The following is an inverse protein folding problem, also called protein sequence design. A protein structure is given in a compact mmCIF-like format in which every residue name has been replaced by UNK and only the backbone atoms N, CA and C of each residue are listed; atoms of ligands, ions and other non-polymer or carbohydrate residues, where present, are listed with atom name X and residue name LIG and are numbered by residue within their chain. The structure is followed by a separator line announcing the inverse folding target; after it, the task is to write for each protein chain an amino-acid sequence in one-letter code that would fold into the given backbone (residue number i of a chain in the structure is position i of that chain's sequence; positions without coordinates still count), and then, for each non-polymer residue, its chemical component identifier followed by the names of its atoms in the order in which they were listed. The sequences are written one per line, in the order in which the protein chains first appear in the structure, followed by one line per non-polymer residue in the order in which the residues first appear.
data_IF_694107427207
#
_entry.id   IF_694107427207
#
_cell.length_a   1.000
_cell.length_b   1.000
_cell.length_c   1.000
_cell.angle_alpha   90.00
_cell.angle_beta   90.00
_cell.angle_gamma   90.00
#
_symmetry.space_group_name_H-M   'P 1'
#
loop_
_entity.id
_entity.type
_entity.pdbx_description
1 polymer ?
#
# COMPACT_ATOMS: atom_id res chain seq x y z
N UNK A 1 -47.75 48.59 14.09
CA UNK A 1 -47.28 47.13 13.37
C UNK A 1 -46.02 46.67 13.69
N UNK A 2 -46.24 45.87 14.86
CA UNK A 2 -44.16 44.93 15.30
C UNK A 2 -44.25 43.95 13.89
N UNK A 3 -43.04 44.69 13.01
CA UNK A 3 -42.65 43.40 12.20
C UNK A 3 -41.51 42.98 13.09
N UNK A 4 -41.82 41.51 13.58
CA UNK A 4 -40.46 40.57 13.63
C UNK A 4 -39.98 40.65 12.38
N UNK A 5 -38.67 40.76 12.40
CA UNK A 5 -37.25 40.12 11.80
C UNK A 5 -37.08 38.92 12.28
N UNK A 6 -37.00 37.99 12.10
CA UNK A 6 -36.45 36.38 12.57
C UNK A 6 -35.47 36.54 11.38
N UNK A 7 -33.75 36.52 11.82
CA UNK A 7 -32.56 36.44 11.24
C UNK A 7 -32.51 34.52 10.50
N UNK A 8 -33.04 34.08 9.40
CA UNK A 8 -33.38 32.66 9.42
C UNK A 8 -31.55 32.22 9.00
N UNK A 9 -31.19 31.47 10.21
CA UNK A 9 -29.68 30.76 10.28
C UNK A 9 -29.72 30.08 9.12
N UNK A 10 -29.20 30.32 7.87
CA UNK A 10 -28.57 29.07 7.50
C UNK A 10 -27.46 28.35 7.62
N UNK A 11 -27.49 27.44 7.58
CA UNK A 11 -26.30 26.40 8.36
C UNK A 11 -25.94 25.46 7.02
N UNK A 12 -24.74 26.06 6.33
CA UNK A 12 -24.17 26.07 5.45
C UNK A 12 -23.21 24.37 5.74
N UNK A 13 -24.05 23.53 6.10
CA UNK A 13 -23.54 22.55 6.31
C UNK A 13 -22.35 21.65 4.90
N UNK A 14 -21.12 22.40 4.30
CA UNK A 14 -20.65 21.73 3.55
C UNK A 14 -20.30 20.50 3.67
N UNK A 15 -20.88 19.61 2.81
CA UNK A 15 -20.34 18.29 2.18
C UNK A 15 -19.07 18.40 2.12
N UNK A 16 -18.20 18.59 3.23
CA UNK A 16 -16.79 17.78 2.99
C UNK A 16 -17.01 16.51 2.42
N UNK A 17 -16.73 16.12 1.26
CA UNK A 17 -16.80 14.45 0.77
C UNK A 17 -15.48 14.11 1.46
N UNK A 18 -15.83 12.63 1.48
CA UNK A 18 -15.23 12.33 3.12
C UNK A 18 -13.57 11.88 1.62
N UNK A 19 -12.43 12.37 2.43
CA UNK A 19 -11.13 12.02 1.63
C UNK A 19 -11.22 10.43 1.17
N UNK A 20 -10.63 9.76 -0.08
CA UNK A 20 -10.83 8.98 -0.17
C UNK A 20 -9.33 8.05 -0.23
N UNK A 21 -7.83 9.39 -0.62
CA UNK A 21 -6.79 9.27 -1.36
C UNK A 21 -6.24 10.33 -0.55
N UNK A 22 -4.46 10.20 -0.10
CA UNK A 22 -3.83 11.20 -1.32
C UNK A 22 -3.06 11.67 -2.53
N UNK A 23 -2.39 12.60 -3.10
CA UNK A 23 -1.76 12.87 -4.14
C UNK A 23 -0.10 12.76 -3.21
N UNK A 24 0.77 11.91 -3.83
CA UNK A 24 2.47 12.39 -3.22
C UNK A 24 2.60 13.82 -3.01
N UNK A 25 2.00 14.65 -3.69
CA UNK A 25 2.80 16.04 -3.75
C UNK A 25 1.70 16.81 -2.75
N UNK A 26 1.15 16.56 -1.81
CA UNK A 26 0.43 16.71 -0.61
C UNK A 26 0.62 16.57 0.31
N UNK A 27 2.20 15.00 0.33
CA UNK A 27 2.14 14.64 1.62
C UNK A 27 3.46 15.76 2.47
N UNK A 28 3.67 15.33 3.61
CA UNK A 28 4.97 16.16 4.07
C UNK A 28 6.34 14.84 3.55
N UNK A 29 7.26 15.49 3.13
CA UNK A 29 8.61 14.80 2.75
C UNK A 29 9.74 15.15 3.78
N UNK A 30 10.90 14.04 4.14
CA UNK A 30 11.05 13.68 5.29
C UNK A 30 12.99 14.01 4.46
N UNK A 31 13.44 15.52 4.41
CA UNK A 31 14.85 15.84 3.95
C UNK A 31 13.98 16.18 2.81
N UNK A 32 13.33 16.68 2.33
CA UNK A 32 12.57 17.40 1.14
C UNK A 32 12.86 16.29 -0.36
N UNK A 33 13.08 15.00 0.41
CA UNK A 33 13.04 13.93 -0.59
C UNK A 33 11.49 13.15 -0.85
N UNK A 34 11.05 13.60 -2.15
CA UNK A 34 9.68 13.22 -2.80
C UNK A 34 9.49 11.59 -2.49
N UNK A 35 11.07 10.64 -2.23
CA UNK A 35 10.72 9.77 -2.13
C UNK A 35 10.47 9.06 -0.74
N UNK A 36 10.82 10.21 0.82
CA UNK A 36 10.36 9.63 1.39
C UNK A 36 9.23 10.47 1.89
N UNK A 37 8.08 10.04 1.23
CA UNK A 37 6.50 10.82 1.28
C UNK A 37 6.44 9.86 2.54
N UNK A 38 5.42 10.69 3.75
CA UNK A 38 5.45 10.08 4.92
C UNK A 38 3.42 10.11 4.55
N UNK A 39 2.81 8.81 5.01
CA UNK A 39 1.38 9.31 5.09
C UNK A 39 0.96 8.97 6.48
N UNK A 40 -0.47 9.97 6.56
CA UNK A 40 -0.78 9.89 7.90
C UNK A 40 -1.47 8.63 7.68
N UNK A 41 -2.21 8.32 9.35
CA UNK A 41 -2.87 6.74 9.49
C UNK A 41 -3.40 7.61 10.82
N UNK A 42 -4.70 6.30 11.38
CA UNK A 42 -5.14 5.08 10.09
C UNK A 42 -6.10 5.37 9.23
N UNK A 43 -6.01 4.89 8.60
CA UNK A 43 -7.15 4.94 7.45
C UNK A 43 -8.43 5.02 7.57
N UNK A 44 -9.00 5.96 7.51
CA UNK A 44 -10.54 5.77 8.25
C UNK A 44 -11.46 5.47 7.11
N UNK A 45 -11.51 4.00 7.07
CA UNK A 45 -12.52 3.36 5.84
C UNK A 45 -13.24 2.12 6.51
N UNK A 46 -14.69 2.16 6.30
CA UNK A 46 -15.26 1.56 7.03
C UNK A 46 -15.23 0.09 6.68
N UNK A 47 -14.34 -0.44 5.54
CA UNK A 47 -14.54 -1.75 5.31
C UNK A 47 -12.75 -2.62 5.70
N UNK A 48 -11.84 -1.45 6.49
CA UNK A 48 -10.51 -1.27 6.63
C UNK A 48 -10.37 -1.48 8.36
N UNK A 49 -10.47 -2.52 9.02
CA UNK A 49 -10.29 -2.95 10.63
C UNK A 49 -9.20 -2.13 11.15
N UNK A 50 -9.48 -2.05 12.35
CA UNK A 50 -7.85 -1.93 13.36
C UNK A 50 -8.02 -3.06 13.79
N UNK A 51 -7.12 -3.72 13.83
CA UNK A 51 -7.07 -5.27 14.70
C UNK A 51 -5.88 -5.04 15.50
N UNK A 52 -6.87 -5.79 16.96
CA UNK A 52 -6.06 -5.72 18.04
C UNK A 52 -5.22 -7.21 17.81
N UNK A 53 -3.97 -7.15 17.98
CA UNK A 53 -3.56 -8.57 17.93
C UNK A 53 -2.48 -8.23 18.60
N UNK A 54 -1.70 -9.52 19.32
CA UNK A 54 -0.34 -9.37 19.90
C UNK A 54 0.55 -9.97 19.02
N UNK A 55 0.22 -10.80 18.07
CA UNK A 55 1.02 -11.44 17.02
C UNK A 55 2.03 -11.24 16.25
N UNK A 56 3.24 -11.37 16.27
CA UNK A 56 4.11 -11.15 15.44
C UNK A 56 4.06 -10.85 14.39
N UNK A 57 3.32 -11.56 13.46
CA UNK A 57 2.76 -11.39 12.02
C UNK A 57 1.56 -10.41 11.61
N UNK A 58 1.57 -9.86 10.74
CA UNK A 58 0.50 -8.99 9.98
C UNK A 58 -0.55 -10.05 9.88
N UNK A 59 -1.70 -9.29 10.40
CA UNK A 59 -3.48 -10.14 10.44
C UNK A 59 -3.64 -10.34 9.05
N UNK A 60 -3.96 -11.40 8.40
CA UNK A 60 -4.79 -10.91 7.34
C UNK A 60 -5.84 -10.44 7.31
N UNK A 61 -7.03 -10.39 8.60
CA UNK A 61 -7.86 -9.72 8.62
C UNK A 61 -7.66 -8.24 8.54
N UNK A 62 -6.63 -7.53 8.78
CA UNK A 62 -6.43 -6.37 8.04
C UNK A 62 -6.08 -6.04 6.64
N UNK A 63 -5.20 -6.87 6.24
CA UNK A 63 -4.95 -7.17 4.86
C UNK A 63 -5.66 -7.17 3.67
N UNK A 64 -6.34 -8.57 3.74
CA UNK A 64 -7.50 -8.79 2.80
C UNK A 64 -8.74 -7.90 2.88
N UNK A 65 -9.21 -7.14 4.13
CA UNK A 65 -10.12 -6.01 3.55
C UNK A 65 -9.73 -4.58 3.22
N UNK A 66 -8.12 -4.60 3.69
CA UNK A 66 -7.55 -3.40 2.70
C UNK A 66 -7.20 -3.66 1.16
N UNK A 67 -7.08 -4.74 1.02
CA UNK A 67 -6.75 -5.10 -0.67
C UNK A 67 -8.54 -5.40 -1.35
N UNK A 68 -9.23 -5.26 -0.99
CA UNK A 68 -10.49 -5.11 -1.76
C UNK A 68 -11.26 -3.58 -1.09
N UNK A 69 -10.67 -2.88 -0.10
CA UNK A 69 -10.92 -1.13 -0.07
C UNK A 69 -10.12 -0.87 -0.88
N UNK A 70 -9.01 -1.10 -1.17
CA UNK A 70 -7.89 -0.47 -2.56
C UNK A 70 -8.71 -0.50 -3.87
N UNK A 71 -9.62 -1.87 -4.02
CA UNK A 71 -10.05 -1.80 -5.74
C UNK A 71 -11.20 -1.57 -5.61
N UNK A 72 -11.98 -0.67 -4.63
CA UNK A 72 -13.39 -0.14 -4.57
C UNK A 72 -12.47 1.61 -5.42
N UNK A 73 -11.57 2.02 -4.89
CA UNK A 73 -11.16 3.30 -5.03
C UNK A 73 -11.05 3.44 -6.64
N UNK A 74 -10.99 4.84 -6.95
CA UNK A 74 -11.57 5.12 -8.50
C UNK A 74 -10.25 4.85 -9.25
N UNK A 75 -10.23 4.31 -10.34
CA UNK A 75 -9.70 3.66 -11.73
C UNK A 75 -8.58 2.37 -10.84
N UNK A 76 -9.12 2.07 -9.39
CA UNK A 76 -8.38 0.86 -9.13
C UNK A 76 -8.27 -0.15 -9.53
N UNK A 77 -9.51 -1.08 -10.37
CA UNK A 77 -9.43 -1.88 -10.78
C UNK A 77 -10.38 -1.35 -12.30
N UNK A 78 -10.23 -2.62 -13.24
CA UNK A 78 -11.59 -2.48 -14.49
C UNK A 78 -10.81 -1.25 -15.30
N UNK A 79 -9.57 -0.68 -15.12
CA UNK A 79 -9.45 0.11 -16.03
C UNK A 79 -8.14 -0.04 -16.87
N UNK A 80 -8.39 -1.08 -17.60
CA UNK A 80 -7.77 -1.23 -18.65
C UNK A 80 -8.91 -0.91 -20.18
N UNK A 81 -8.08 -0.41 -21.36
CA UNK A 81 -8.80 -0.17 -22.44
C UNK A 81 -8.95 -1.55 -23.32
N UNK A 82 -10.66 -1.86 -23.48
CA UNK A 82 -10.84 -3.02 -23.93
C UNK A 82 -9.95 -3.47 -25.29
N UNK A 83 -9.53 -2.81 -25.77
CA UNK A 83 -9.31 -2.58 -27.21
C UNK A 83 -7.82 -2.95 -27.41
N UNK A 84 -6.98 -2.30 -26.49
CA UNK A 84 -5.59 -2.36 -26.72
C UNK A 84 -4.95 -3.11 -25.31
N UNK A 85 -5.54 -3.36 -24.22
CA UNK A 85 -4.89 -3.87 -23.36
C UNK A 85 -4.14 -2.67 -22.15
N UNK A 86 -4.17 -1.82 -22.52
CA UNK A 86 -3.24 -0.79 -21.79
C UNK A 86 -4.12 -0.10 -20.71
N UNK A 87 -3.00 0.37 -19.58
CA UNK A 87 -4.08 1.18 -18.77
C UNK A 87 -4.73 2.35 -19.65
N UNK A 88 -6.29 3.31 -19.04
CA UNK A 88 -6.88 4.34 -19.57
C UNK A 88 -6.40 5.11 -18.88
N UNK A 89 -6.43 6.04 -19.03
CA UNK A 89 -5.92 7.66 -18.82
C UNK A 89 -6.21 7.77 -17.28
N UNK A 90 -7.55 7.33 -16.56
CA UNK A 90 -7.98 7.21 -14.90
C UNK A 90 -7.68 6.05 -14.32
N UNK A 91 -6.59 5.14 -14.84
CA UNK A 91 -6.34 4.24 -13.96
C UNK A 91 -5.52 4.58 -13.30
N UNK A 92 -5.51 3.96 -11.91
CA UNK A 92 -4.57 4.83 -10.84
C UNK A 92 -4.10 3.26 -9.88
N UNK A 93 -3.20 3.11 -9.32
CA UNK A 93 -2.32 2.44 -8.55
C UNK A 93 -2.67 3.32 -6.95
N UNK A 94 -2.90 2.64 -5.78
CA UNK A 94 -2.90 3.12 -4.85
C UNK A 94 -1.96 2.23 -3.95
N UNK A 95 -0.87 2.77 -2.56
CA UNK A 95 -0.13 2.34 -1.93
C UNK A 95 -0.68 2.50 -0.72
N UNK A 96 -0.49 1.60 0.10
CA UNK A 96 -0.45 2.38 1.92
C UNK A 96 1.09 1.59 2.35
N UNK A 97 1.25 1.74 3.37
CA UNK A 97 1.79 1.09 4.76
C UNK A 97 1.01 0.10 5.42
N UNK A 98 1.37 -0.67 6.40
CA UNK A 98 1.04 -1.78 7.03
C UNK A 98 1.70 -1.19 8.04
N UNK A 99 1.29 -0.81 9.30
CA UNK A 99 2.26 -0.40 10.66
C UNK A 99 1.79 -1.33 11.86
N UNK A 100 2.37 -1.08 13.10
CA UNK A 100 1.74 -1.58 14.11
C UNK A 100 1.86 -0.45 15.02
N UNK A 101 0.79 -0.74 16.19
CA UNK A 101 0.97 0.80 16.84
C UNK A 101 1.39 -0.56 18.50
N UNK A 102 1.81 0.66 19.64
CA UNK A 102 1.63 -0.72 20.62
C UNK A 102 0.71 -1.10 20.98
N UNK A 103 -0.39 -1.24 20.69
CA UNK A 103 -1.82 -1.27 20.64
C UNK A 103 -2.52 -2.84 19.73
N UNK A 104 -2.09 -2.57 18.32
CA UNK A 104 -2.95 -2.80 17.41
C UNK A 104 -2.33 -2.29 16.29
N UNK A 105 -2.91 -3.42 15.28
CA UNK A 105 -2.43 -2.70 13.44
C UNK A 105 -3.30 -2.21 12.95
N UNK A 106 -2.56 -1.44 12.18
CA UNK A 106 -3.68 -0.38 11.19
C UNK A 106 -2.89 -0.45 9.92
N UNK A 107 -3.21 0.38 9.19
CA UNK A 107 -3.04 0.85 7.66
C UNK A 107 -2.98 2.08 7.32
N UNK A 108 -2.01 2.93 6.89
CA UNK A 108 -2.23 4.44 6.52
C UNK A 108 -3.12 4.64 5.37
N UNK A 109 -3.36 5.97 5.02
CA UNK A 109 -3.94 6.47 3.76
C UNK A 109 -3.04 6.05 2.88
N UNK A 110 -4.32 5.67 1.75
CA UNK A 110 -3.24 5.30 0.04
C UNK A 110 -3.18 6.87 -0.54
N UNK A 111 -1.94 6.41 -1.10
CA UNK A 111 -0.99 7.44 -1.83
C UNK A 111 -2.04 6.78 -3.28
N UNK A 112 -2.21 7.89 -4.41
CA UNK A 112 -2.89 7.75 -5.29
C UNK A 112 -1.78 7.84 -6.29
N UNK A 113 -1.47 7.21 -7.34
CA UNK A 113 -0.73 7.48 -8.25
C UNK A 113 -1.19 7.21 -9.87
N UNK A 114 -0.95 8.04 -10.97
CA UNK A 114 -1.42 7.48 -12.26
C UNK A 114 -0.92 6.42 -13.17
N UNK A 115 -1.33 5.72 -13.75
CA UNK A 115 -0.67 4.54 -14.32
C UNK A 115 0.53 5.21 -15.64
N UNK A 116 0.05 6.57 -16.04
CA UNK A 116 0.37 7.07 -17.22
C UNK A 116 1.43 8.37 -17.20
N UNK A 117 1.58 8.66 -15.45
CA UNK A 117 2.73 9.82 -15.43
C UNK A 117 4.00 9.07 -14.86
N UNK A 118 3.83 8.16 -14.13
CA UNK A 118 5.17 7.23 -13.74
C UNK A 118 4.64 5.59 -13.53
N UNK A 119 5.18 4.97 -14.11
CA UNK A 119 4.53 3.27 -14.36
C UNK A 119 4.49 2.73 -12.99
N UNK A 120 4.35 3.04 -11.83
CA UNK A 120 4.02 2.78 -10.18
C UNK A 120 3.51 3.34 -9.38
N UNK A 121 2.79 3.04 -8.22
CA UNK A 121 2.63 3.74 -7.73
C UNK A 121 3.71 3.56 -6.29
N UNK A 122 4.51 4.92 -5.19
CA UNK A 122 5.59 4.64 -4.98
C UNK A 122 4.84 4.62 -3.44
N UNK A 123 5.42 3.73 -2.35
CA UNK A 123 4.73 3.73 -1.35
C UNK A 123 5.09 4.59 -0.07
N UNK A 124 4.94 4.91 0.61
CA UNK A 124 5.42 6.02 1.63
C UNK A 124 6.41 5.56 2.71
N UNK A 125 7.93 5.71 1.70
CA UNK A 125 8.73 4.92 2.62
C UNK A 125 9.30 5.71 3.66
N UNK A 126 9.03 7.26 3.64
CA UNK A 126 9.36 7.69 4.75
C UNK A 126 8.54 7.69 6.12
N UNK A 127 7.36 6.33 5.73
CA UNK A 127 6.89 6.09 7.32
C UNK A 127 5.43 6.57 7.01
N UNK A 128 4.59 6.48 8.91
CA UNK A 128 3.43 6.93 8.85
C UNK A 128 3.34 7.55 9.76
N UNK A 129 2.75 9.44 9.78
CA UNK A 129 2.17 9.95 10.78
C UNK A 129 0.90 9.38 11.04
N UNK A 130 0.92 8.38 12.39
CA UNK A 130 -0.22 7.92 12.68
C UNK A 130 -1.39 9.20 13.82
N UNK A 131 -2.09 9.59 13.84
CA UNK A 131 -3.17 10.34 14.75
C UNK A 131 -2.70 10.35 16.14
N UNK A 132 -2.54 9.16 16.76
CA UNK A 132 -2.78 9.10 17.72
C UNK A 132 -1.27 8.79 18.49
N UNK A 133 -0.41 8.11 17.56
CA UNK A 133 1.38 7.69 18.32
C UNK A 133 2.29 8.03 17.58
N UNK A 134 2.01 9.16 16.51
CA UNK A 134 2.93 10.24 15.65
C UNK A 134 3.78 9.23 14.63
N UNK A 135 4.84 9.89 14.22
CA UNK A 135 5.54 9.47 13.28
C UNK A 135 6.58 8.48 13.01
N UNK A 136 7.27 7.87 14.05
CA UNK A 136 8.25 6.46 15.15
C UNK A 136 7.81 5.28 14.74
N UNK A 137 6.93 4.90 14.10
CA UNK A 137 5.76 3.16 14.01
C UNK A 137 6.73 2.37 13.22
N UNK A 138 6.86 0.93 13.67
CA UNK A 138 6.98 0.03 12.26
C UNK A 138 6.37 0.12 11.33
N UNK A 139 6.58 -0.18 9.96
CA UNK A 139 5.88 -0.31 9.23
C UNK A 139 6.97 -1.74 8.35
N UNK A 140 5.88 -2.73 8.26
CA UNK A 140 5.66 -4.27 8.25
C UNK A 140 5.66 -4.39 6.66
N UNK A 141 5.70 -3.71 5.52
CA UNK A 141 5.17 -3.52 4.27
C UNK A 141 4.49 -2.74 4.02
N UNK A 142 4.50 -3.06 2.46
CA UNK A 142 3.49 -2.12 1.75
C UNK A 142 2.13 -3.20 0.67
N UNK A 143 1.50 -2.65 1.06
CA UNK A 143 0.32 -2.90 0.03
C UNK A 143 -0.14 -2.26 -1.39
N UNK A 144 -0.63 -2.75 -2.65
CA UNK A 144 -1.36 -1.85 -3.47
C UNK A 144 -1.91 -2.89 -4.05
N UNK A 145 -2.68 -2.12 -5.42
CA UNK A 145 -3.20 -2.30 -6.41
C UNK A 145 -2.48 -2.31 -7.84
N UNK A 146 -3.39 -3.34 -8.62
CA UNK A 146 -2.89 -3.23 -10.39
C UNK A 146 -4.20 -2.62 -10.94
N UNK A 147 -4.24 -1.78 -11.57
CA UNK A 147 -6.01 -1.80 -12.20
C UNK A 147 -5.77 -2.40 -13.43
N UNK A 148 -5.08 -2.96 -14.09
CA UNK A 148 -5.36 -3.79 -15.74
C UNK A 148 -5.19 -5.32 -15.19
N UNK A 149 -5.49 -6.01 -14.46
CA UNK A 149 -5.24 -7.27 -13.65
C UNK A 149 -3.99 -7.58 -13.66
N UNK A 150 -3.15 -7.16 -13.71
CA UNK A 150 -1.50 -8.22 -14.08
C UNK A 150 -1.19 -8.28 -12.91
N UNK A 151 -0.19 -9.15 -12.50
CA UNK A 151 0.92 -10.15 -11.80
C UNK A 151 1.68 -8.55 -11.13
N UNK A 152 2.33 -8.79 -10.46
CA UNK A 152 3.97 -8.04 -9.85
C UNK A 152 4.84 -7.63 -10.84
N UNK A 153 5.81 -6.95 -10.66
CA UNK A 153 5.85 -6.01 -11.44
C UNK A 153 7.56 -6.59 -11.57
N UNK A 154 8.61 -6.24 -11.79
CA UNK A 154 10.27 -6.30 -11.19
C UNK A 154 10.44 -5.44 -10.26
N UNK A 155 10.06 -4.12 -9.95
CA UNK A 155 9.31 -2.96 -9.05
C UNK A 155 8.93 -3.70 -7.61
N UNK A 156 8.23 -4.01 -7.92
CA UNK A 156 6.92 -4.48 -6.78
C UNK A 156 7.41 -5.40 -6.17
N UNK A 157 8.57 -6.34 -6.55
CA UNK A 157 9.82 -7.12 -5.68
C UNK A 157 10.94 -6.81 -5.01
N UNK A 158 11.05 -5.54 -5.27
CA UNK A 158 12.22 -4.74 -4.49
C UNK A 158 11.89 -3.16 -3.29
N UNK A 159 10.26 -3.44 -3.59
CA UNK A 159 9.46 -2.24 -2.75
C UNK A 159 9.26 -2.85 -1.24
N UNK A 160 10.29 -2.66 -0.44
CA UNK A 160 10.27 -3.19 1.30
C UNK A 160 10.76 -1.80 2.14
N UNK A 161 10.77 -1.76 3.53
CA UNK A 161 10.92 -0.43 4.15
C UNK A 161 11.79 -0.23 3.91
N UNK A 162 12.23 1.09 4.26
CA UNK A 162 13.77 2.14 4.38
C UNK A 162 13.68 2.17 5.82
N UNK A 163 15.00 2.30 6.07
CA UNK A 163 15.36 2.74 7.17
C UNK A 163 16.59 3.75 6.65
N UNK A 164 16.81 5.21 7.72
CA UNK A 164 17.76 5.19 7.76
C UNK A 164 19.28 5.21 8.60
N UNK A 165 20.45 5.03 8.20
CA UNK A 165 21.35 4.64 8.79
C UNK A 165 22.22 5.67 9.47
N UNK A 166 22.89 5.19 10.55
CA UNK A 166 23.51 6.06 11.18
C UNK A 166 24.53 6.95 10.61
N UNK A 167 25.19 6.85 9.16
CA UNK A 167 25.39 8.18 8.13
C UNK A 167 24.30 9.11 7.40
N UNK A 168 23.60 8.29 7.54
CA UNK A 168 22.38 9.35 7.14
C UNK A 168 21.91 9.28 5.57
N UNK A 169 22.19 7.69 5.39
CA UNK A 169 21.60 6.98 3.91
C UNK A 169 20.37 5.99 4.31
N UNK A 170 19.70 6.31 2.89
CA UNK A 170 18.28 5.42 3.34
C UNK A 170 18.59 4.36 2.75
N UNK A 171 18.25 3.41 3.24
CA UNK A 171 18.57 1.90 3.05
C UNK A 171 17.35 0.92 2.78
N UNK A 172 16.94 0.07 1.72
CA UNK A 172 15.66 -0.83 1.66
C UNK A 172 16.35 -1.61 2.77
N UNK A 173 15.24 -2.68 3.59
CA UNK A 173 15.62 -3.66 4.33
C UNK A 173 14.55 -4.59 4.09
N UNK A 174 14.82 -6.37 4.38
CA UNK A 174 13.98 -7.07 4.36
C UNK A 174 13.16 -7.31 5.97
N UNK A 175 13.36 -6.21 6.77
CA UNK A 175 12.49 -6.45 8.22
C UNK A 175 11.61 -5.52 8.29
N UNK A 176 10.71 -5.32 9.15
CA UNK A 176 9.55 -4.34 9.51
C UNK A 176 10.66 -3.41 10.66
N UNK A 177 10.63 -2.02 9.93
CA UNK A 177 11.64 -1.21 10.38
C UNK A 177 10.55 0.45 10.77
N UNK A 178 10.86 1.31 11.83
CA UNK A 178 10.68 2.50 11.57
C UNK A 178 11.53 3.58 10.80
N UNK A 179 11.07 4.52 10.88
CA UNK A 179 11.75 5.39 9.82
C UNK A 179 13.02 6.08 10.37
N UNK A 180 13.22 6.00 11.78
CA UNK A 180 14.62 6.20 12.55
C UNK A 180 15.19 4.92 12.85
N UNK A 181 15.26 4.16 12.03
CA UNK A 181 15.86 2.89 12.47
C UNK A 181 15.76 1.66 12.85
N UNK A 182 15.10 2.41 13.63
CA UNK A 182 14.24 0.89 14.48
C UNK A 182 13.83 -0.19 14.10
N UNK A 183 14.09 -1.53 14.06
CA UNK A 183 14.09 -2.85 13.93
C UNK A 183 12.92 -3.46 14.76
N UNK A 184 11.82 -3.84 14.42
CA UNK A 184 10.79 -4.63 14.80
C UNK A 184 10.98 -5.86 15.04
N UNK A 185 10.75 -6.57 16.50
CA UNK A 185 10.90 -8.00 16.98
C UNK A 185 9.55 -8.19 17.82
N UNK A 186 9.76 -9.63 17.56
CA UNK A 186 8.71 -10.40 18.11
C UNK A 186 9.13 -10.13 19.67
N UNK A 187 8.72 -11.46 20.49
CA UNK A 187 8.29 -11.54 22.26
C UNK A 187 9.94 -12.34 22.35
N UNK A 188 10.24 -13.09 21.48
CA UNK A 188 11.35 -13.75 21.32
C UNK A 188 12.90 -12.87 21.14
N UNK A 189 12.65 -11.53 20.61
CA UNK A 189 13.36 -10.25 20.18
C UNK A 189 14.21 -10.90 18.71
N UNK A 190 13.33 -11.78 17.87
CA UNK A 190 13.65 -12.15 16.50
C UNK A 190 13.26 -10.47 15.60
N UNK A 191 14.04 -10.38 14.62
CA UNK A 191 13.35 -9.84 13.60
C UNK A 191 12.59 -9.87 12.87
N UNK A 192 11.47 -9.07 12.25
CA UNK A 192 10.16 -9.54 12.04
C UNK A 192 10.21 -9.04 10.56
N UNK A 193 10.15 -10.33 9.90
CA UNK A 193 10.43 -10.02 8.13
C UNK A 193 9.51 -9.08 7.40
N UNK A 194 9.88 -8.16 7.06
CA UNK A 194 8.78 -7.19 5.76
C UNK A 194 8.00 -8.21 5.03
N UNK A 195 6.67 -7.87 4.23
CA UNK A 195 6.34 -8.55 3.44
C UNK A 195 4.76 -7.44 2.46
N UNK A 196 5.34 -7.84 1.39
CA UNK A 196 4.11 -6.89 0.52
C UNK A 196 2.99 -7.76 -0.27
N UNK A 197 2.19 -7.10 -0.70
CA UNK A 197 0.98 -7.32 -0.91
C UNK A 197 0.53 -6.80 -2.23
N UNK A 198 -0.43 -7.42 -2.80
CA UNK A 198 -1.18 -7.00 -4.66
C UNK A 198 -2.47 -7.27 -4.42
N UNK A 199 -3.02 -6.24 -4.82
CA UNK A 199 -4.70 -6.79 -5.02
C UNK A 199 -4.90 -6.61 -6.87
N UNK A 200 -5.44 -7.57 -7.50
CA UNK A 200 -5.42 -7.58 -8.84
C UNK A 200 -7.09 -7.98 -9.83
N UNK A 201 -6.82 -8.59 -10.34
CA UNK A 201 -8.09 -8.93 -11.03
C UNK A 201 -9.02 -8.09 -11.49
N UNK A 202 -10.35 -8.59 -11.38
CA UNK A 202 -11.24 -7.95 -11.93
C UNK A 202 -12.45 -7.23 -10.18
N UNK A 203 -12.80 -6.47 -10.31
CA UNK A 203 -13.61 -6.02 -8.66
C UNK A 203 -13.99 -6.87 -8.47
N UNK A 204 -14.98 -7.96 -9.08
CA UNK A 204 -16.21 -8.55 -8.69
C UNK A 204 -14.97 -10.11 -8.44
N UNK A 205 -13.73 -10.48 -9.03
CA UNK A 205 -13.17 -11.72 -9.14
C UNK A 205 -11.91 -10.78 -8.70
N UNK A 206 -11.35 -10.79 -7.53
CA UNK A 206 -10.02 -10.15 -7.11
C UNK A 206 -9.20 -11.50 -7.04
N UNK A 207 -7.93 -11.19 -7.12
CA UNK A 207 -6.72 -12.35 -6.86
C UNK A 207 -5.86 -10.77 -5.83
N UNK A 208 -5.73 -11.83 -4.71
CA UNK A 208 -4.32 -11.44 -3.91
C UNK A 208 -3.01 -12.50 -3.88
N UNK A 209 -2.28 -11.44 -3.66
CA UNK A 209 -0.58 -11.62 -3.89
C UNK A 209 -0.22 -11.61 -2.34
N UNK A 210 0.61 -12.45 -2.22
CA UNK A 210 1.75 -11.50 -1.15
C UNK A 210 3.31 -12.26 -1.49
N UNK A 211 4.26 -11.44 -0.84
CA UNK A 211 5.18 -11.92 -1.41
C UNK A 211 6.41 -11.23 -0.33
N UNK A 212 7.55 -11.69 -0.10
CA UNK A 212 8.63 -12.09 0.79
C UNK A 212 10.18 -11.29 0.57
N UNK A 213 10.94 -10.95 0.94
CA UNK A 213 11.93 -10.25 0.95
C UNK A 213 12.67 -11.47 -0.29
N UNK A 214 12.71 -12.38 -0.06
CA UNK A 214 13.20 -13.92 -0.80
C UNK A 214 12.70 -14.27 -1.80
N UNK A 215 11.32 -13.18 -2.40
CA UNK A 215 10.97 -13.80 -3.52
C UNK A 215 9.88 -14.92 -3.87
N UNK A 216 9.60 -15.41 -2.00
CA UNK A 216 8.51 -16.38 -1.98
C UNK A 216 7.17 -15.60 -2.68
N UNK A 217 6.33 -15.88 -3.43
CA UNK A 217 4.92 -15.51 -3.60
C UNK A 217 3.97 -16.78 -3.23
N UNK A 218 2.95 -16.31 -2.68
CA UNK A 218 1.87 -16.53 -2.43
C UNK A 218 0.82 -16.42 -3.27
N UNK A 219 -0.64 -16.73 -2.98
CA UNK A 219 -1.58 -16.29 -3.58
C UNK A 219 -2.89 -16.77 -2.47
N UNK A 220 -3.59 -15.83 -2.21
CA UNK A 220 -4.72 -15.98 -1.34
C UNK A 220 -5.64 -16.80 -1.75
N UNK A 221 -6.19 -17.86 -1.36
CA UNK A 221 -7.14 -19.23 -1.58
C UNK A 221 -8.19 -19.09 -0.86
N UNK A 222 -9.43 -18.46 -1.32
CA UNK A 222 -11.02 -17.97 -0.70
C UNK A 222 -11.84 -19.41 -0.48
N UNK A 223 -11.36 -20.55 -0.71
CA UNK A 223 -11.70 -21.97 -0.30
C UNK A 223 -10.79 -22.52 0.89
N UNK A 224 -9.98 -22.19 0.94
CA UNK A 224 -9.05 -23.04 2.11
C UNK A 224 -8.72 -21.76 3.26
N UNK A 225 -9.08 -20.76 3.01
CA UNK A 225 -8.89 -19.31 3.80
C UNK A 225 -7.14 -19.35 4.05
N UNK A 226 -6.24 -19.45 2.77
CA UNK A 226 -4.49 -19.34 3.41
C UNK A 226 -4.26 -19.34 2.06
N UNK A 227 -2.92 -18.69 2.38
CA UNK A 227 -1.61 -18.51 1.71
C UNK A 227 -1.34 -19.54 1.11
N UNK A 228 -1.24 -19.97 -0.26
CA UNK A 228 -1.10 -21.06 -1.38
C UNK A 228 0.80 -20.76 -1.99
N UNK A 229 1.67 -21.18 -1.65
CA UNK A 229 2.46 -21.04 -2.35
C UNK A 229 2.43 -20.78 -3.65
N UNK A 230 3.41 -20.28 -5.02
CA UNK A 230 2.66 -20.07 -5.95
C UNK A 230 3.80 -20.35 -6.67
N UNK A 231 5.33 -19.45 -6.57
CA UNK A 231 6.26 -19.24 -7.07
C UNK A 231 7.74 -18.87 -6.62
N UNK A 232 8.99 -18.73 -6.68
CA UNK A 232 9.99 -17.97 -6.70
C UNK A 232 10.48 -17.37 -7.52
N UNK A 233 10.40 -15.57 -7.66
CA UNK A 233 10.49 -14.54 -8.19
C UNK A 233 11.38 -13.64 -7.95
N UNK A 234 11.93 -13.67 -9.24
CA UNK A 234 13.40 -12.60 -8.82
C UNK A 234 13.10 -11.47 -9.67
N UNK A 235 13.49 -9.67 -9.29
CA UNK A 235 13.47 -8.97 -10.17
C UNK A 235 14.75 -9.08 -11.43
N UNK A 236 13.71 -8.47 -12.92
CA UNK A 236 14.94 -9.07 -13.44
C UNK A 236 14.76 -6.67 -13.99
N UNK A 237 16.77 -6.70 -14.17
CA UNK A 237 16.75 -5.13 -14.75
C UNK A 237 17.00 -4.89 -15.91
N UNK A 238 16.18 -3.77 -15.93
CA UNK A 238 16.14 -2.64 -17.09
C UNK A 238 17.27 -2.66 -17.85
N UNK A 239 16.77 -3.48 -19.13
CA UNK A 239 18.31 -3.35 -20.67
C UNK A 239 18.04 -1.69 -20.51
N UNK A 240 19.22 -1.24 -21.03
CA UNK A 240 19.36 0.19 -21.46
C UNK A 240 18.25 1.07 -22.40
N UNK A 241 16.93 0.58 -22.99
CA UNK A 241 16.23 0.76 -23.66
C UNK A 241 14.60 0.84 -23.58
N UNK A 242 14.67 -0.21 -22.43
CA UNK A 242 12.97 -0.90 -22.30
C UNK A 242 11.97 0.88 -21.10
N UNK A 243 11.38 1.07 -21.15
CA UNK A 243 10.23 1.95 -20.80
C UNK A 243 8.98 1.36 -20.11
N UNK A 244 9.26 -0.08 -19.66
CA UNK A 244 8.00 -1.19 -19.20
C UNK A 244 8.50 -1.41 -18.15
N UNK A 245 7.85 -1.24 -17.04
CA UNK A 245 7.89 -2.58 -15.94
C UNK A 245 7.70 -3.70 -16.18
N UNK A 246 8.78 -4.15 -16.26
CA UNK A 246 9.34 -5.80 -16.89
C UNK A 246 9.02 -7.01 -15.78
N UNK A 247 8.10 -7.67 -16.28
CA UNK A 247 7.91 -8.77 -15.38
C UNK A 247 8.83 -10.19 -15.10
N UNK A 248 8.62 -10.36 -13.69
CA UNK A 248 9.55 -10.75 -12.75
C UNK A 248 10.39 -12.32 -13.73
N UNK A 249 11.75 -12.54 -12.99
CA UNK A 249 11.56 -14.24 -13.38
C UNK A 249 11.24 -15.17 -12.23
N UNK A 250 9.85 -16.08 -12.77
CA UNK A 250 9.41 -16.69 -11.68
C UNK A 250 9.55 -18.32 -11.61
N UNK A 251 9.72 -18.94 -10.97
CA UNK A 251 9.94 -20.45 -10.83
C UNK A 251 9.33 -21.22 -9.97
N UNK A 252 8.11 -21.89 -10.33
CA UNK A 252 7.40 -22.05 -11.37
C UNK A 252 6.79 -20.47 -11.94
N UNK A 253 6.65 -20.76 -13.13
CA UNK A 253 5.82 -20.00 -14.07
C UNK A 253 4.96 -19.10 -13.01
N UNK A 254 5.01 -17.98 -13.18
CA UNK A 254 3.35 -17.55 -12.50
C UNK A 254 1.94 -17.39 -13.56
N UNK A 255 1.24 -18.38 -13.53
CA UNK A 255 -0.10 -18.57 -14.53
C UNK A 255 -1.08 -17.08 -14.77
N UNK A 256 -0.86 -16.94 -15.54
CA UNK A 256 -2.08 -15.32 -15.49
C UNK A 256 -3.90 -15.64 -15.17
#
# INVERSE_FOLDING_TARGET
MRRLFIPMLTLILACTGSRLYYLRTELPNLEGSLDQAVAPGPWMHENVPIVVSDTASVPDDLVLPTLRALMTLPGAADACDTNTGYPRPDAAEYCVAIYRTPEDWRVSWPIRDLTGERSSCKPPFGGVEDADFGRDLPVFGFAHNHPCATLMSSPDLVAFPELKTGEGFWVVVSYATSPSGRLARDSQGQLIPAWAWLATGHKDEPRFYRWNPAGEVFRWSEDTKSWEFQAICQPQSSGMFGTRAFSPRCSPELKW
#
